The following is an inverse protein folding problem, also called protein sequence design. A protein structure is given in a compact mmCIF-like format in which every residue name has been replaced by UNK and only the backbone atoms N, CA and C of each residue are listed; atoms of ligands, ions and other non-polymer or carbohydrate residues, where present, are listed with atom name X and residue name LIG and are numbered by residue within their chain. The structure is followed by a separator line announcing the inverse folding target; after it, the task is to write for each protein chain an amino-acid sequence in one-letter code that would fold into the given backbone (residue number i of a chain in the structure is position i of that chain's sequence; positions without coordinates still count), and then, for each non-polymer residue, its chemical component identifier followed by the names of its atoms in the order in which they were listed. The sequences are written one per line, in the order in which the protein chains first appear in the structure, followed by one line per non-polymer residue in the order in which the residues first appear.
data_IF_854511905060
#
_entry.id   IF_854511905060
#
_cell.length_a   1.000
_cell.length_b   1.000
_cell.length_c   1.000
_cell.angle_alpha   90.00
_cell.angle_beta   90.00
_cell.angle_gamma   90.00
#
_symmetry.space_group_name_H-M   'P 1'
#
loop_
_entity.id
_entity.type
_entity.pdbx_description
1 polymer ?
#
# COMPACT_ATOMS: atom_id res chain seq x y z
N UNK A 1 39.51 -34.32 21.69
CA UNK A 1 38.35 -33.76 23.14
C UNK A 1 38.14 -32.29 23.26
N UNK A 2 39.64 -31.60 22.85
CA UNK A 2 39.63 -30.38 22.72
C UNK A 2 38.94 -29.14 21.53
N UNK A 3 39.57 -29.82 20.05
CA UNK A 3 38.69 -29.93 19.04
C UNK A 3 37.20 -29.90 18.60
N UNK A 4 37.03 -30.74 19.01
CA UNK A 4 35.75 -30.89 19.31
C UNK A 4 34.64 -30.00 19.95
N UNK A 5 34.99 -29.23 21.08
CA UNK A 5 34.63 -28.30 22.05
C UNK A 5 34.89 -26.95 21.54
N UNK A 6 35.88 -26.83 20.56
CA UNK A 6 36.43 -26.06 19.88
C UNK A 6 35.34 -25.44 18.40
N UNK A 7 34.90 -26.99 17.47
CA UNK A 7 34.11 -26.77 16.90
C UNK A 7 32.70 -26.56 17.84
N UNK A 8 32.09 -27.24 17.97
CA UNK A 8 31.09 -26.92 18.53
C UNK A 8 30.89 -25.68 19.29
N UNK A 9 31.74 -25.01 19.90
CA UNK A 9 31.45 -23.56 20.11
C UNK A 9 31.63 -23.15 19.15
N UNK A 10 32.57 -22.69 18.02
CA UNK A 10 32.31 -21.83 16.85
C UNK A 10 30.43 -22.18 16.22
N UNK A 11 30.09 -23.13 16.51
CA UNK A 11 28.83 -23.32 15.56
C UNK A 11 27.60 -22.29 16.55
N UNK A 12 27.73 -22.45 17.94
CA UNK A 12 26.91 -21.98 18.49
C UNK A 12 27.45 -20.62 18.49
N UNK A 13 28.01 -20.19 18.64
CA UNK A 13 28.72 -18.44 18.42
C UNK A 13 28.19 -18.12 16.87
N UNK A 14 28.14 -19.19 15.42
CA UNK A 14 27.97 -18.21 14.28
C UNK A 14 26.25 -18.42 14.27
N UNK A 15 25.78 -19.34 14.97
CA UNK A 15 23.87 -19.58 15.60
C UNK A 15 23.92 -18.28 15.64
N UNK A 16 24.43 -17.76 17.03
CA UNK A 16 23.74 -16.38 17.92
C UNK A 16 23.96 -15.59 16.95
N UNK A 17 25.30 -15.06 16.11
CA UNK A 17 25.68 -13.78 15.26
C UNK A 17 24.33 -13.56 13.87
N UNK A 18 24.11 -14.77 13.51
CA UNK A 18 23.60 -15.18 12.74
C UNK A 18 21.72 -14.65 13.33
N UNK A 19 21.43 -15.15 14.39
CA UNK A 19 20.27 -14.63 15.25
C UNK A 19 19.97 -13.38 14.79
N UNK A 20 21.43 -12.77 15.69
CA UNK A 20 21.50 -11.22 16.19
C UNK A 20 21.12 -10.38 14.73
N UNK A 21 21.60 -10.98 13.74
CA UNK A 21 21.06 -10.20 12.52
C UNK A 21 19.84 -10.16 11.72
N UNK A 22 19.42 -11.68 12.07
CA UNK A 22 18.12 -11.70 11.85
C UNK A 22 17.52 -11.04 12.25
N UNK A 23 17.29 -10.54 13.66
CA UNK A 23 16.76 -9.59 14.54
C UNK A 23 16.94 -8.62 14.63
N UNK A 24 17.45 -7.74 14.40
CA UNK A 24 18.03 -6.68 13.74
C UNK A 24 18.01 -6.37 12.30
N UNK A 25 17.92 -7.14 11.51
CA UNK A 25 16.43 -7.00 10.20
C UNK A 25 15.59 -6.82 10.49
N UNK A 26 14.46 -7.15 11.23
CA UNK A 26 13.32 -7.61 11.44
C UNK A 26 13.08 -6.09 12.43
N UNK A 27 13.62 -5.95 13.10
CA UNK A 27 13.63 -4.63 14.25
C UNK A 27 13.96 -3.39 12.87
N UNK A 28 14.36 -3.47 11.81
CA UNK A 28 14.52 -2.31 11.13
C UNK A 28 13.22 -2.00 10.42
N UNK A 29 13.03 -3.28 9.88
CA UNK A 29 11.60 -3.56 9.05
C UNK A 29 10.56 -2.98 9.26
N UNK A 30 10.13 -3.69 10.97
CA UNK A 30 8.96 -3.29 11.72
C UNK A 30 9.04 -1.60 11.92
N UNK A 31 9.96 -0.76 12.34
CA UNK A 31 10.42 0.28 12.52
C UNK A 31 10.21 1.01 10.93
N UNK A 32 10.34 0.39 10.09
CA UNK A 32 9.85 1.18 8.33
C UNK A 32 8.67 1.17 8.24
N UNK A 33 7.81 0.23 8.69
CA UNK A 33 6.75 -0.12 8.19
C UNK A 33 5.73 0.50 9.34
N UNK A 34 6.13 1.55 10.14
CA UNK A 34 5.20 1.72 12.05
C UNK A 34 4.66 3.06 11.53
N UNK A 35 5.31 4.00 10.44
CA UNK A 35 4.91 5.05 10.74
C UNK A 35 4.01 5.52 9.31
N UNK A 36 3.83 4.74 8.22
CA UNK A 36 2.39 5.14 7.58
C UNK A 36 1.48 4.91 7.65
N UNK A 37 0.18 5.62 7.76
CA UNK A 37 -0.86 5.68 7.68
C UNK A 37 -1.55 5.90 6.28
N UNK A 38 -1.95 4.91 6.02
CA UNK A 38 -3.42 5.06 4.59
C UNK A 38 -4.71 5.54 5.16
N UNK A 39 -5.19 6.71 4.46
CA UNK A 39 -6.60 7.09 4.30
C UNK A 39 -7.01 7.31 3.29
N UNK A 40 -8.05 6.39 3.02
CA UNK A 40 -8.53 5.92 1.70
C UNK A 40 -10.30 7.20 2.07
N UNK A 41 -10.36 7.94 0.96
CA UNK A 41 -11.46 8.72 0.78
C UNK A 41 -12.37 8.28 -0.84
N UNK A 42 -13.51 8.38 -0.50
CA UNK A 42 -14.69 7.57 -1.73
C UNK A 42 -15.21 8.69 -1.72
N UNK A 43 -15.87 8.65 -3.24
CA UNK A 43 -16.84 9.81 -3.56
C UNK A 43 -18.03 9.34 -5.40
N UNK A 44 -18.91 9.25 -5.07
CA UNK A 44 -19.65 9.26 -6.07
C UNK A 44 -19.81 9.62 -6.95
N UNK A 45 -19.87 9.29 -8.45
CA UNK A 45 -19.40 10.18 -9.79
C UNK A 45 -20.76 9.87 -10.65
N UNK A 46 -21.21 10.68 -11.07
CA UNK A 46 -22.10 10.55 -12.03
C UNK A 46 -22.20 10.43 -13.69
N UNK A 47 -22.06 9.50 -14.36
CA UNK A 47 -21.34 9.32 -15.77
C UNK A 47 -22.63 9.53 -16.36
N UNK A 48 -22.70 11.21 -16.92
CA UNK A 48 -24.55 11.06 -17.96
C UNK A 48 -23.78 10.58 -19.48
N UNK A 49 -24.51 9.72 -19.97
CA UNK A 49 -24.38 9.28 -21.73
C UNK A 49 -24.20 10.04 -22.45
N UNK A 50 -25.42 11.02 -22.28
CA UNK A 50 -26.00 11.95 -23.23
C UNK A 50 -24.51 13.32 -22.89
N UNK A 51 -22.88 13.45 -22.10
CA UNK A 51 -22.37 14.17 -21.88
C UNK A 51 -20.94 13.82 -21.79
N UNK A 52 -20.62 12.84 -22.84
CA UNK A 52 -19.67 12.11 -22.78
C UNK A 52 -18.57 12.94 -22.82
N UNK A 53 -18.24 13.88 -23.54
CA UNK A 53 -17.00 14.68 -23.45
C UNK A 53 -16.90 15.36 -22.40
N UNK A 54 -18.11 15.97 -21.58
CA UNK A 54 -17.76 17.05 -20.52
C UNK A 54 -17.25 16.09 -19.29
N UNK A 55 -18.11 14.90 -18.97
CA UNK A 55 -17.87 13.70 -18.13
C UNK A 55 -16.59 13.05 -18.62
N UNK A 56 -15.31 12.63 -19.47
CA UNK A 56 -14.46 12.22 -19.99
C UNK A 56 -13.47 13.64 -19.11
N UNK A 57 -13.65 14.52 -19.66
CA UNK A 57 -12.92 15.85 -18.93
C UNK A 57 -12.82 16.46 -17.54
N UNK A 58 -14.18 15.98 -16.96
CA UNK A 58 -13.63 16.07 -15.37
C UNK A 58 -12.77 14.72 -14.93
N UNK A 59 -13.22 13.35 -15.71
CA UNK A 59 -12.83 12.27 -14.83
C UNK A 59 -11.42 12.24 -14.83
N UNK A 60 -10.71 13.01 -16.16
CA UNK A 60 -9.11 13.24 -16.45
C UNK A 60 -8.60 14.35 -15.31
N UNK A 61 -9.62 15.32 -15.03
CA UNK A 61 -8.87 16.26 -14.04
C UNK A 61 -9.24 15.45 -12.75
N UNK A 62 -10.05 14.28 -11.90
CA UNK A 62 -10.38 14.16 -10.88
C UNK A 62 -9.21 12.92 -10.10
N UNK A 63 -8.86 12.17 -12.32
CA UNK A 63 -7.35 11.79 -12.36
C UNK A 63 -6.19 12.14 -11.94
N UNK A 64 -6.04 13.37 -12.39
CA UNK A 64 -4.87 14.61 -11.98
C UNK A 64 -4.70 14.63 -10.86
N UNK A 65 -5.92 14.52 -9.75
CA UNK A 65 -6.23 15.06 -8.32
C UNK A 65 -6.23 13.67 -7.46
N UNK A 66 -5.69 12.42 -8.38
CA UNK A 66 -5.74 11.36 -7.48
C UNK A 66 -6.73 10.39 -7.18
N UNK A 67 -7.87 10.99 -7.56
CA UNK A 67 -9.04 9.89 -7.99
C UNK A 67 -8.63 8.46 -8.74
N UNK A 68 -8.85 7.26 -8.49
CA UNK A 68 -9.30 5.99 -9.28
C UNK A 68 -10.34 5.41 -8.95
N UNK A 69 -10.93 5.08 -10.39
CA UNK A 69 -12.49 4.37 -10.51
C UNK A 69 -11.84 3.26 -9.75
N UNK A 70 -12.97 3.14 -8.33
CA UNK A 70 -13.12 1.93 -7.59
C UNK A 70 -14.26 0.91 -8.17
N UNK A 71 -14.98 1.62 -8.70
CA UNK A 71 -16.25 0.49 -8.99
C UNK A 71 -17.25 0.99 -9.80
N UNK A 72 -18.04 0.39 -10.46
CA UNK A 72 -19.10 0.38 -11.15
C UNK A 72 -20.41 0.49 -10.13
N UNK A 73 -21.03 1.16 -9.53
CA UNK A 73 -22.05 0.90 -8.31
C UNK A 73 -22.98 0.69 -9.31
N UNK A 74 -23.34 0.76 -10.22
CA UNK A 74 -24.91 0.49 -11.35
C UNK A 74 -24.94 1.46 -12.44
N UNK A 75 -25.98 1.43 -13.70
CA UNK A 75 -26.40 1.87 -14.46
C UNK A 75 -27.89 1.64 -15.06
N UNK A 76 -27.83 2.95 -16.03
CA UNK A 76 -29.41 2.99 -16.17
C UNK A 76 -29.30 3.35 -17.68
N UNK A 77 -30.16 3.96 -18.58
CA UNK A 77 -30.57 3.86 -19.71
C UNK A 77 -30.05 5.17 -19.80
N UNK A 78 -29.47 5.81 -18.88
CA UNK A 78 -29.14 7.78 -19.09
C UNK A 78 -27.71 7.72 -18.98
N UNK A 79 -27.46 7.44 -17.70
CA UNK A 79 -25.89 7.10 -16.99
C UNK A 79 -25.44 5.56 -16.28
N UNK A 80 -24.16 5.55 -16.31
CA UNK A 80 -23.46 5.33 -14.91
C UNK A 80 -22.92 6.04 -14.02
N UNK A 81 -22.96 5.15 -12.81
CA UNK A 81 -23.00 5.66 -11.18
C UNK A 81 -21.21 4.80 -10.94
N UNK A 82 -20.06 5.88 -11.24
CA UNK A 82 -19.27 5.25 -10.40
C UNK A 82 -18.90 5.55 -8.66
N UNK A 83 -18.01 4.47 -8.16
CA UNK A 83 -17.33 5.04 -7.31
C UNK A 83 -15.90 5.42 -7.47
N UNK A 84 -15.31 6.80 -6.88
CA UNK A 84 -14.13 6.77 -7.14
C UNK A 84 -13.38 6.71 -5.39
N UNK A 85 -11.98 6.10 -5.45
CA UNK A 85 -11.12 6.41 -4.51
C UNK A 85 -10.13 7.02 -4.88
N UNK A 86 -9.61 7.76 -3.39
CA UNK A 86 -8.33 8.58 -3.50
C UNK A 86 -7.78 7.83 -2.12
N UNK A 87 -6.44 7.51 -2.13
CA UNK A 87 -5.32 7.22 -1.27
C UNK A 87 -4.23 7.89 -0.96
N UNK A 88 -4.73 8.38 0.57
CA UNK A 88 -3.30 9.38 0.77
C UNK A 88 -2.59 9.13 1.60
N UNK A 89 -1.56 8.38 1.59
CA UNK A 89 -0.15 7.92 2.29
C UNK A 89 0.41 9.07 3.02
N UNK A 90 0.17 8.92 4.21
CA UNK A 90 0.69 9.91 5.26
C UNK A 90 1.84 9.23 5.92
N UNK A 91 2.97 9.87 5.77
CA UNK A 91 4.13 9.42 6.90
C UNK A 91 4.05 10.61 8.19
N UNK A 92 3.89 9.70 9.01
CA UNK A 92 3.96 10.40 10.41
C UNK A 92 5.83 10.88 10.58
N UNK A 93 5.77 12.48 10.58
CA UNK A 93 7.12 13.13 11.07
C UNK A 93 7.35 12.70 12.35
#
# INVERSE_FOLDING_TARGET
MIELLVHFASVIISAVIITIIVLLINRIERKRHGDYHITCEYMRYRYSYSKMDECIAELCKLGADGWEIATCAGEDSFAAYLILKRETLHTSK
#
